data_IF_226490621965
#
_entry.id   IF_226490621965
#
_cell.length_a   1.000
_cell.length_b   1.000
_cell.length_c   1.000
_cell.angle_alpha   90.00
_cell.angle_beta   90.00
_cell.angle_gamma   90.00
#
_symmetry.space_group_name_H-M   'P 1'
#
loop_
_entity.id
_entity.type
_entity.pdbx_description
1 polymer ?
#
# COMPACT_ATOMS: atom_id res chain seq x y z
N UNK A 1 -2.90 1.27 -0.76
CA UNK A 1 -1.12 1.60 -0.49
C UNK A 1 -0.99 2.87 -0.63
N UNK A 2 -0.26 3.31 -0.10
CA UNK A 2 -0.30 5.14 -0.02
C UNK A 2 1.12 5.41 -0.80
N UNK A 3 0.92 5.86 -1.91
CA UNK A 3 2.29 6.09 -2.82
C UNK A 3 3.30 6.87 -2.51
N UNK A 4 4.95 7.08 -2.24
CA UNK A 4 5.72 7.29 -1.26
C UNK A 4 5.73 8.57 -1.46
N UNK A 5 4.86 9.28 -2.20
CA UNK A 5 4.70 10.64 -1.97
C UNK A 5 4.26 10.96 -0.70
N UNK A 6 2.80 10.37 0.01
CA UNK A 6 2.16 11.29 1.12
C UNK A 6 3.35 10.45 2.44
N UNK A 7 4.13 9.38 2.36
CA UNK A 7 4.82 9.30 3.20
C UNK A 7 6.04 10.18 3.40
N UNK A 8 6.26 10.63 1.69
CA UNK A 8 7.61 12.12 2.02
C UNK A 8 7.11 13.17 2.57
N UNK A 9 5.46 13.40 2.25
CA UNK A 9 5.33 14.76 2.83
C UNK A 9 5.07 14.98 4.51
N UNK A 10 5.09 13.50 5.33
CA UNK A 10 4.41 13.61 6.55
C UNK A 10 5.97 13.34 7.31
N UNK A 11 6.59 12.90 6.63
CA UNK A 11 8.49 12.96 7.06
C UNK A 11 8.66 14.10 7.05
N UNK A 12 8.66 15.19 5.83
CA UNK A 12 9.20 16.64 6.23
C UNK A 12 8.12 17.36 7.30
N UNK A 13 7.08 16.98 7.37
CA UNK A 13 6.24 18.02 8.70
C UNK A 13 6.52 17.00 9.61
N UNK A 14 6.52 15.83 10.00
CA UNK A 14 7.44 15.71 11.28
C UNK A 14 8.77 15.99 11.65
N UNK A 15 9.97 16.12 10.80
CA UNK A 15 10.70 16.74 11.14
C UNK A 15 11.32 18.32 11.09
N UNK A 16 10.43 18.81 10.92
CA UNK A 16 9.94 20.64 10.85
C UNK A 16 9.67 20.85 12.31
N UNK A 17 9.30 19.51 13.18
CA UNK A 17 8.85 19.58 14.76
C UNK A 17 10.08 19.08 15.49
N UNK A 18 11.00 18.91 15.19
CA UNK A 18 12.59 18.91 15.73
C UNK A 18 12.23 17.70 16.56
N UNK A 19 11.85 16.16 16.38
CA UNK A 19 12.05 14.91 16.83
C UNK A 19 13.54 14.62 17.25
N UNK A 20 13.55 14.07 18.22
CA UNK A 20 15.15 13.33 18.56
C UNK A 20 14.94 12.53 17.53
N UNK A 21 14.46 11.48 17.30
CA UNK A 21 14.44 10.25 16.11
C UNK A 21 13.21 10.34 15.21
N UNK A 22 13.30 9.78 13.88
CA UNK A 22 12.31 9.44 13.13
C UNK A 22 12.34 8.35 13.05
N UNK A 23 11.86 7.42 12.67
CA UNK A 23 11.59 5.76 11.90
C UNK A 23 10.40 5.50 11.12
N UNK A 24 10.44 4.75 10.38
CA UNK A 24 9.26 4.11 9.68
C UNK A 24 9.32 2.79 9.72
N UNK A 25 7.92 2.56 9.89
CA UNK A 25 7.26 1.20 10.15
C UNK A 25 6.51 0.57 9.17
N UNK A 26 6.66 -0.28 8.48
CA UNK A 26 5.31 -0.77 7.56
C UNK A 26 5.05 -2.23 7.61
N UNK A 27 4.19 -2.63 7.83
CA UNK A 27 3.62 -4.17 7.62
C UNK A 27 3.66 -4.77 6.56
N UNK A 28 3.65 -4.01 5.46
CA UNK A 28 3.59 -4.64 4.00
C UNK A 28 4.30 -3.55 3.09
N UNK A 29 5.73 -4.11 2.63
CA UNK A 29 6.27 -3.46 1.32
C UNK A 29 6.48 -4.36 0.08
N UNK A 30 5.90 -3.29 -0.71
CA UNK A 30 5.71 -3.87 -2.47
C UNK A 30 7.20 -3.67 -2.69
N UNK A 31 8.44 -2.88 -2.63
CA UNK A 31 9.49 -3.03 -3.21
C UNK A 31 9.81 -2.18 -4.76
N UNK A 32 8.92 -2.86 -5.30
CA UNK A 32 8.97 -2.83 -7.14
C UNK A 32 8.16 -1.38 -8.00
N UNK A 33 7.67 -0.72 -6.73
CA UNK A 33 7.27 0.34 -7.53
C UNK A 33 7.58 1.81 -6.55
N UNK A 34 8.75 1.90 -6.12
CA UNK A 34 9.04 2.92 -4.96
C UNK A 34 9.73 4.43 -6.16
N UNK A 35 8.58 5.59 -6.00
CA UNK A 35 8.96 6.32 -6.58
C UNK A 35 9.72 7.25 -6.07
N UNK A 36 9.81 6.87 -4.86
CA UNK A 36 10.24 8.21 -3.66
C UNK A 36 11.24 7.32 -3.30
N UNK A 37 12.72 7.57 -2.61
CA UNK A 37 13.95 6.85 -2.14
C UNK A 37 13.28 6.84 -0.62
N UNK A 38 12.85 5.56 0.25
CA UNK A 38 12.12 6.02 1.63
C UNK A 38 13.18 4.60 2.15
N UNK A 39 14.04 5.32 3.16
CA UNK A 39 14.49 4.39 4.40
C UNK A 39 13.54 3.99 5.03
N UNK A 40 13.13 2.51 4.86
CA UNK A 40 11.95 2.08 5.85
C UNK A 40 13.08 1.11 6.80
N UNK A 41 13.09 1.13 8.11
CA UNK A 41 13.68 0.62 9.00
C UNK A 41 13.33 -0.45 9.33
N UNK A 42 11.82 -0.64 9.76
CA UNK A 42 11.31 -2.10 10.04
C UNK A 42 10.45 -2.22 9.15
N UNK A 43 10.21 -3.67 8.42
CA UNK A 43 9.62 -4.33 7.52
C UNK A 43 8.98 -5.43 8.19
N UNK A 44 8.10 -5.94 8.09
CA UNK A 44 7.42 -7.02 8.72
C UNK A 44 7.21 -7.88 7.13
N UNK A 45 7.08 -7.71 6.32
CA UNK A 45 6.71 -8.38 4.88
C UNK A 45 7.42 -7.90 3.98
N UNK A 46 7.76 -8.21 2.94
CA UNK A 46 8.38 -8.07 1.33
C UNK A 46 7.06 -9.18 0.71
N UNK A 47 6.41 -8.20 -0.28
CA UNK A 47 4.85 -9.04 -0.84
C UNK A 47 5.37 -9.25 -2.20
N UNK A 48 5.52 -7.99 -2.99
CA UNK A 48 5.70 -7.71 -4.13
C UNK A 48 4.99 -7.10 -4.96
N UNK A 49 4.33 -7.62 -6.09
CA UNK A 49 3.14 -7.01 -7.12
C UNK A 49 1.76 -7.83 -6.54
N UNK A 50 1.90 -8.40 -5.46
CA UNK A 50 0.38 -9.01 -5.17
C UNK A 50 -0.27 -7.97 -4.63
N UNK A 51 -1.73 -8.53 -4.80
CA UNK A 51 -2.87 -7.45 -3.91
C UNK A 51 -3.26 -8.18 -2.83
N UNK A 52 -3.10 -7.62 -1.77
CA UNK A 52 -3.20 -8.09 -0.61
C UNK A 52 -4.42 -7.53 0.42
N UNK A 53 -5.45 -7.91 0.93
CA UNK A 53 -6.53 -7.39 1.91
C UNK A 53 -6.44 -8.37 3.43
N UNK A 54 -7.63 -7.96 4.17
CA UNK A 54 -7.44 -8.43 5.37
C UNK A 54 -6.70 -7.45 6.32
N UNK A 55 -6.80 -7.36 7.50
CA UNK A 55 -5.93 -6.94 8.83
C UNK A 55 -6.07 -5.45 8.26
N UNK A 56 -7.27 -5.19 8.14
CA UNK A 56 -7.67 -3.48 8.03
C UNK A 56 -7.22 -3.27 6.74
N UNK A 57 -6.75 -3.90 5.92
CA UNK A 57 -6.57 -3.43 4.08
C UNK A 57 -7.84 -3.89 3.67
N UNK A 58 -7.96 -3.26 2.68
CA UNK A 58 -9.56 -3.14 1.78
C UNK A 58 -9.20 -3.13 0.49
N UNK A 59 -10.20 -4.09 -0.67
CA UNK A 59 -10.53 -4.36 -2.01
C UNK A 59 -11.75 -3.43 -2.13
N UNK A 60 -12.18 -2.22 -2.79
CA UNK A 60 -13.50 -1.68 -2.72
C UNK A 60 -14.03 -1.57 -1.67
N UNK A 61 -13.12 -1.30 -0.38
CA UNK A 61 -13.66 -0.93 1.12
C UNK A 61 -14.54 -2.14 1.53
N UNK A 62 -14.04 -3.44 1.00
CA UNK A 62 -14.53 -4.76 1.44
C UNK A 62 -13.09 -6.09 2.01
N UNK A 63 -13.28 -6.43 3.11
CA UNK A 63 -12.27 -7.36 3.32
C UNK A 63 -11.58 -7.22 4.45
N UNK A 64 -11.70 -5.42 5.19
CA UNK A 64 -11.15 -4.95 6.18
C UNK A 64 -11.21 -6.06 7.28
N UNK A 65 -11.99 -6.70 7.47
CA UNK A 65 -12.40 -7.26 8.79
C UNK A 65 -12.25 -8.73 9.17
N UNK A 66 -10.84 -9.40 7.95
CA UNK A 66 -10.48 -10.39 7.63
C UNK A 66 -9.25 -10.37 8.88
N UNK A 67 -9.69 -11.32 10.07
CA UNK A 67 -8.16 -11.68 11.19
C UNK A 67 -6.59 -11.70 11.00
N UNK A 68 -6.57 -12.44 9.04
CA UNK A 68 -5.30 -12.72 8.44
C UNK A 68 -5.35 -11.61 7.08
N UNK A 69 -3.82 -11.60 6.51
CA UNK A 69 -3.72 -11.46 6.18
C UNK A 69 -3.74 -12.23 4.43
N UNK A 70 -4.52 -11.96 3.50
CA UNK A 70 -4.91 -12.77 2.34
C UNK A 70 -4.24 -11.81 1.04
N UNK A 71 -4.16 -12.92 0.35
CA UNK A 71 -3.93 -12.43 -1.28
C UNK A 71 -5.35 -12.67 -2.37
N UNK A 72 -5.36 -11.33 -2.80
CA UNK A 72 -6.39 -12.00 -3.72
C UNK A 72 -6.00 -12.38 -4.81
N UNK A 73 -6.62 -13.00 -5.40
CA UNK A 73 -6.49 -13.85 -7.08
C UNK A 73 -6.59 -12.65 -7.90
N UNK A 74 -5.96 -12.71 -8.90
CA UNK A 74 -5.42 -11.89 -10.08
C UNK A 74 -6.89 -12.06 -11.28
N UNK A 75 -7.43 -13.10 -10.98
CA UNK A 75 -9.25 -13.22 -12.25
C UNK A 75 -9.95 -12.25 -11.54
N UNK A 76 -10.19 -11.73 -10.62
CA UNK A 76 -10.55 -10.80 -9.40
C UNK A 76 -10.57 -9.73 -9.91
N UNK A 77 -8.96 -9.60 -10.08
CA UNK A 77 -8.96 -8.28 -10.06
C UNK A 77 -8.72 -7.82 -11.68
N UNK A 78 -8.49 -8.91 -12.76
CA UNK A 78 -8.45 -8.60 -13.98
C UNK A 78 -9.79 -8.70 -14.31
N UNK A 79 -11.30 -9.21 -13.79
CA UNK A 79 -12.52 -9.08 -14.24
C UNK A 79 -12.96 -7.41 -14.00
N UNK A 80 -12.41 -6.78 -13.07
CA UNK A 80 -12.95 -5.59 -12.34
C UNK A 80 -11.74 -4.59 -13.31
N UNK A 81 -10.93 -4.92 -13.73
CA UNK A 81 -9.87 -4.06 -14.62
C UNK A 81 -10.40 -3.82 -16.28
N UNK A 82 -10.98 -4.96 -16.34
CA UNK A 82 -11.92 -4.90 -17.83
C UNK A 82 -12.84 -4.15 -17.77
N UNK A 83 -13.36 -4.82 -16.59
CA UNK A 83 -14.68 -3.74 -16.47
C UNK A 83 -14.41 -2.47 -16.62
N UNK A 84 -13.74 -1.71 -15.73
CA UNK A 84 -13.36 -0.20 -15.75
C UNK A 84 -13.02 0.17 -17.39
N UNK A 85 -12.18 -0.49 -18.05
CA UNK A 85 -11.99 -0.29 -19.11
C UNK A 85 -13.15 -0.62 -20.42
N UNK A 86 -13.74 -1.39 -20.49
CA UNK A 86 -15.02 -1.53 -21.10
C UNK A 86 -16.11 -0.08 -20.74
N UNK A 87 -16.10 0.18 -19.39
CA UNK A 87 -16.98 1.30 -19.00
C UNK A 87 -15.92 3.01 -19.20
N UNK A 88 -15.06 3.10 -19.49
CA UNK A 88 -14.45 4.50 -19.81
C UNK A 88 -14.32 4.85 -21.47
N UNK A 89 -15.30 4.03 -22.37
CA UNK A 89 -15.38 4.37 -23.98
C UNK A 89 -16.56 4.46 -24.35
N UNK A 90 -17.26 5.58 -23.28
CA UNK A 90 -18.35 6.67 -23.91
C UNK A 90 -18.07 8.26 -23.86
#
# INVERSE_FOLDING_TARGET
MIPGLTISYLLRNLKSRFPNSLEICTLLDRDIRRIADINIKYIGFKIGEKYIVGYGLDYKQKFRNLQSIYELKLDTVKKDIEFLKNSSSL
#
